data_IF_674818248138
#
_entry.id   IF_674818248138
#
_cell.length_a   1.000
_cell.length_b   1.000
_cell.length_c   1.000
_cell.angle_alpha   90.00
_cell.angle_beta   90.00
_cell.angle_gamma   90.00
#
_symmetry.space_group_name_H-M   'P 1'
#
loop_
_entity.id
_entity.type
_entity.pdbx_description
1 polymer ?
#
# COMPACT_ATOMS: atom_id res chain seq x y z
N UNK A 1 7.08 -25.33 50.47
CA UNK A 1 6.45 -24.25 50.25
C UNK A 1 6.19 -24.27 48.79
N UNK A 2 4.73 -23.79 48.35
CA UNK A 2 3.91 -24.00 46.89
C UNK A 2 4.03 -22.09 46.61
N UNK A 3 4.67 -22.00 45.55
CA UNK A 3 4.40 -21.18 44.89
C UNK A 3 3.69 -21.38 43.61
N UNK A 4 2.42 -21.23 43.07
CA UNK A 4 1.54 -21.19 42.06
C UNK A 4 1.46 -19.91 41.37
N UNK A 5 1.34 -19.33 40.63
CA UNK A 5 0.95 -18.52 39.26
C UNK A 5 0.47 -16.90 39.61
N UNK A 6 0.56 -16.40 38.28
CA UNK A 6 -0.20 -15.88 37.38
C UNK A 6 0.43 -15.03 36.62
N UNK A 7 0.45 -15.82 35.13
CA UNK A 7 -0.10 -15.33 34.08
C UNK A 7 -1.53 -15.40 33.53
N UNK A 8 -1.77 -14.12 33.01
CA UNK A 8 -3.14 -13.90 32.41
C UNK A 8 -3.43 -12.79 31.21
N UNK A 9 -2.72 -13.69 30.16
CA UNK A 9 -2.95 -13.47 28.60
C UNK A 9 -3.90 -13.17 28.68
N UNK A 10 -5.04 -12.27 28.59
CA UNK A 10 -6.46 -12.12 27.88
C UNK A 10 -6.58 -11.30 26.58
N UNK A 11 -6.53 -12.67 25.63
CA UNK A 11 -7.12 -12.21 24.29
C UNK A 11 -8.33 -11.80 24.34
N UNK A 12 -8.77 -10.71 23.27
CA UNK A 12 -10.11 -10.61 23.08
C UNK A 12 -10.67 -11.65 22.15
N UNK A 13 -12.25 -12.01 22.15
CA UNK A 13 -12.30 -13.56 21.49
C UNK A 13 -12.21 -13.11 20.09
N UNK A 14 -11.87 -14.19 19.14
CA UNK A 14 -11.91 -13.66 17.59
C UNK A 14 -12.92 -13.45 17.14
N UNK A 15 -13.58 -12.61 16.68
CA UNK A 15 -14.43 -11.96 15.84
C UNK A 15 -14.96 -12.64 14.60
N UNK A 16 -15.97 -13.17 14.16
CA UNK A 16 -16.18 -13.89 13.17
C UNK A 16 -16.06 -13.16 12.15
N UNK A 17 -15.63 -13.63 10.33
CA UNK A 17 -15.02 -12.93 9.69
C UNK A 17 -16.42 -11.95 8.73
N UNK A 18 -17.73 -12.66 9.25
CA UNK A 18 -19.11 -11.81 9.12
C UNK A 18 -19.13 -10.35 9.59
N UNK A 19 -18.50 -10.26 10.74
CA UNK A 19 -18.70 -8.74 11.61
C UNK A 19 -17.75 -7.98 11.36
N UNK A 20 -16.61 -7.95 10.80
CA UNK A 20 -15.51 -7.72 10.31
C UNK A 20 -15.82 -6.54 9.21
N UNK A 21 -16.71 -7.28 8.17
CA UNK A 21 -17.61 -7.05 7.23
C UNK A 21 -18.27 -5.53 7.20
N UNK A 22 -19.15 -5.47 8.00
CA UNK A 22 -19.94 -4.36 9.04
C UNK A 22 -19.50 -3.14 9.55
N UNK A 23 -18.32 -3.36 9.80
CA UNK A 23 -17.32 -2.14 10.66
C UNK A 23 -16.01 -1.38 10.05
N UNK A 24 -16.31 -1.26 9.00
CA UNK A 24 -15.78 -0.85 7.74
C UNK A 24 -16.34 0.38 7.90
N UNK A 25 -15.74 1.54 7.77
CA UNK A 25 -16.54 2.91 7.15
C UNK A 25 -17.73 2.68 5.98
N UNK A 26 -19.05 3.14 6.35
CA UNK A 26 -20.24 2.58 5.29
C UNK A 26 -19.50 2.80 4.26
N UNK A 27 -19.89 1.93 3.47
CA UNK A 27 -19.41 1.92 2.00
C UNK A 27 -19.41 2.92 1.33
N UNK A 28 -20.64 3.31 1.48
CA UNK A 28 -21.17 4.93 0.75
C UNK A 28 -19.93 6.03 0.50
N UNK A 29 -19.32 6.41 2.19
CA UNK A 29 -18.96 7.59 1.99
C UNK A 29 -17.18 7.26 1.11
N UNK A 30 -16.49 5.65 1.49
CA UNK A 30 -15.72 5.99 -0.09
C UNK A 30 -16.15 5.84 -1.29
N UNK A 31 -17.08 5.10 -1.55
CA UNK A 31 -17.34 5.63 -2.95
C UNK A 31 -18.25 6.72 -3.08
N UNK A 32 -18.63 7.27 -2.55
CA UNK A 32 -19.07 8.82 -2.51
C UNK A 32 -17.97 9.86 -2.57
N UNK A 33 -16.94 10.23 -2.03
CA UNK A 33 -15.69 10.31 -2.32
C UNK A 33 -15.02 10.21 -3.15
N UNK A 34 -14.75 9.13 -3.91
CA UNK A 34 -14.54 8.72 -5.22
C UNK A 34 -15.37 9.27 -6.41
N UNK A 35 -16.81 8.75 -6.45
CA UNK A 35 -17.93 9.62 -6.87
C UNK A 35 -17.98 11.35 -7.19
N UNK A 36 -17.61 11.78 -5.87
CA UNK A 36 -17.97 13.61 -5.65
C UNK A 36 -16.41 13.55 -6.40
N UNK A 37 -15.47 12.79 -6.38
CA UNK A 37 -13.79 13.38 -6.85
C UNK A 37 -14.15 13.39 -8.63
N UNK A 38 -15.21 12.70 -8.75
CA UNK A 38 -15.48 11.87 -10.32
C UNK A 38 -15.64 13.33 -11.24
N UNK A 39 -17.06 13.60 -10.33
CA UNK A 39 -18.60 14.50 -10.50
C UNK A 39 -17.44 16.13 -10.59
N UNK A 40 -16.76 16.45 -9.86
CA UNK A 40 -15.58 17.65 -9.91
C UNK A 40 -14.63 17.96 -10.73
N UNK A 41 -14.49 17.12 -11.29
CA UNK A 41 -13.55 16.59 -12.91
C UNK A 41 -14.15 16.98 -13.93
N UNK A 42 -15.99 16.30 -13.77
CA UNK A 42 -17.04 16.42 -15.06
C UNK A 42 -17.05 17.79 -15.28
N UNK A 43 -17.29 18.91 -14.00
CA UNK A 43 -17.53 20.00 -14.35
C UNK A 43 -16.18 21.22 -14.60
N UNK A 44 -15.06 20.62 -14.20
CA UNK A 44 -14.07 21.76 -14.51
C UNK A 44 -13.88 21.48 -15.83
N UNK A 45 -13.73 20.21 -16.40
CA UNK A 45 -13.53 19.67 -17.78
C UNK A 45 -14.37 20.76 -19.13
N UNK A 46 -15.65 20.68 -18.04
CA UNK A 46 -17.34 21.51 -19.03
C UNK A 46 -16.55 23.05 -19.33
N UNK A 47 -16.67 23.56 -17.87
CA UNK A 47 -15.96 25.35 -17.50
C UNK A 47 -14.46 25.35 -18.51
N UNK A 48 -13.54 24.41 -18.71
CA UNK A 48 -12.76 25.00 -19.48
C UNK A 48 -12.60 25.22 -20.44
N UNK A 49 -13.58 24.42 -21.53
CA UNK A 49 -13.85 24.69 -22.78
C UNK A 49 -14.57 25.62 -23.48
N UNK A 50 -14.38 27.25 -22.76
CA UNK A 50 -14.52 28.58 -22.81
C UNK A 50 -13.33 29.62 -22.90
N UNK A 51 -11.92 28.77 -23.46
CA UNK A 51 -10.92 29.53 -24.00
C UNK A 51 -9.39 29.46 -24.55
N UNK A 52 -9.26 29.64 -25.61
CA UNK A 52 -8.53 29.58 -26.54
C UNK A 52 -7.42 28.49 -26.97
N UNK A 53 -7.04 28.61 -28.30
CA UNK A 53 -6.45 27.71 -29.08
C UNK A 53 -5.02 27.34 -28.39
N UNK A 54 -4.27 26.23 -28.92
CA UNK A 54 -3.22 25.67 -28.36
C UNK A 54 -2.72 24.52 -27.43
N UNK A 55 -3.47 24.20 -26.83
CA UNK A 55 -3.29 22.80 -25.86
C UNK A 55 -3.33 21.29 -26.47
N UNK A 56 -2.77 20.48 -26.99
CA UNK A 56 -3.07 19.12 -27.05
C UNK A 56 -3.76 19.07 -26.30
N UNK A 57 -4.68 18.36 -26.24
CA UNK A 57 -6.17 18.13 -25.39
C UNK A 57 -5.97 16.38 -25.07
N UNK A 58 -5.08 16.33 -24.32
CA UNK A 58 -4.54 14.93 -23.88
C UNK A 58 -5.18 14.80 -22.67
N UNK A 59 -6.46 13.72 -22.82
CA UNK A 59 -7.31 12.80 -22.15
C UNK A 59 -6.30 12.66 -21.07
N UNK A 60 -7.18 12.73 -20.22
CA UNK A 60 -6.39 12.28 -18.30
C UNK A 60 -7.43 11.08 -18.48
N UNK A 61 -7.21 9.76 -17.76
CA UNK A 61 -8.03 9.26 -17.17
C UNK A 61 -7.35 9.08 -15.38
N UNK A 62 -8.32 8.84 -14.54
CA UNK A 62 -8.54 8.45 -13.14
C UNK A 62 -8.15 7.45 -12.71
N UNK A 63 -7.22 7.02 -12.27
CA UNK A 63 -6.73 5.47 -11.42
C UNK A 63 -6.72 5.98 -10.06
N UNK A 64 -7.80 4.88 -9.61
CA UNK A 64 -7.39 4.37 -7.96
C UNK A 64 -6.85 3.77 -7.43
N UNK A 65 -6.16 4.22 -6.19
CA UNK A 65 -4.76 3.69 -5.82
C UNK A 65 -5.31 3.34 -4.64
N UNK A 66 -4.64 2.37 -3.80
CA UNK A 66 -5.18 1.67 -2.37
C UNK A 66 -4.04 1.73 -1.61
N UNK A 67 -3.32 1.99 -0.68
CA UNK A 67 -2.14 1.06 0.32
C UNK A 67 -2.58 0.48 1.40
N UNK A 68 -2.19 -0.14 1.80
CA UNK A 68 -1.93 -0.73 2.91
C UNK A 68 -0.96 -1.65 3.07
N UNK A 69 -0.11 -1.07 4.44
CA UNK A 69 0.58 -2.33 5.54
C UNK A 69 -0.24 -3.73 6.17
N UNK A 70 -0.48 -4.38 5.79
CA UNK A 70 -1.00 -5.50 6.39
C UNK A 70 -0.96 -6.02 7.17
N UNK A 71 0.16 -6.39 7.85
CA UNK A 71 0.77 -6.82 8.89
C UNK A 71 0.83 -8.86 8.76
N UNK A 72 0.95 -8.88 7.86
CA UNK A 72 1.18 -10.71 6.83
C UNK A 72 -0.55 -10.86 6.42
N UNK A 73 -0.15 -10.75 5.21
CA UNK A 73 -0.66 -11.08 4.03
C UNK A 73 -1.53 -12.88 4.33
N UNK A 74 -1.24 -13.38 4.58
CA UNK A 74 -1.30 -14.89 4.54
C UNK A 74 -3.42 -15.27 5.11
N UNK A 75 -3.21 -14.33 6.09
CA UNK A 75 -4.52 -13.81 6.89
C UNK A 75 -5.73 -13.44 6.45
N UNK A 76 -5.63 -12.72 5.14
CA UNK A 76 -6.53 -12.26 3.90
C UNK A 76 -7.08 -13.11 2.77
N UNK A 77 -6.02 -14.20 3.03
CA UNK A 77 -6.50 -14.86 1.31
C UNK A 77 -6.46 -16.20 2.07
N UNK A 78 -7.82 -16.88 0.94
CA UNK A 78 -8.25 -18.20 1.07
C UNK A 78 -7.26 -19.47 1.37
N UNK A 79 -7.36 -20.33 2.21
CA UNK A 79 -6.48 -21.35 2.36
C UNK A 79 -5.30 -22.32 1.35
N UNK A 80 -4.40 -22.44 1.69
CA UNK A 80 -3.75 -23.26 0.10
C UNK A 80 -4.19 -24.40 0.13
N UNK A 81 -5.37 -24.83 -0.26
CA UNK A 81 -5.69 -26.23 -0.85
C UNK A 81 -5.40 -27.30 -0.90
N UNK A 82 -3.88 -26.73 -1.43
CA UNK A 82 -2.56 -28.04 -1.76
C UNK A 82 -2.60 -29.52 -1.10
N UNK A 83 -2.74 -29.05 0.42
CA UNK A 83 -2.28 -30.21 1.47
C UNK A 83 -3.59 -31.11 1.55
N UNK A 84 -4.34 -30.31 1.93
CA UNK A 84 -5.65 -30.61 2.72
C UNK A 84 -6.88 -31.30 1.50
N UNK A 85 -6.47 -31.14 0.00
CA UNK A 85 -7.12 -31.64 -0.52
C UNK A 85 -6.87 -32.78 -0.95
N UNK A 86 -5.03 -32.71 -0.79
CA UNK A 86 -4.75 -34.22 -1.16
C UNK A 86 -5.16 -35.28 -0.03
N UNK A 87 -5.52 -34.83 1.35
CA UNK A 87 -5.87 -35.74 2.37
C UNK A 87 -7.30 -35.64 1.80
N UNK A 88 -8.21 -35.21 1.59
CA UNK A 88 -9.70 -35.53 1.64
C UNK A 88 -10.26 -36.20 0.37
N UNK A 89 -9.43 -35.80 -0.99
CA UNK A 89 -9.83 -36.48 -1.67
C UNK A 89 -9.25 -38.24 -1.59
N UNK A 90 -8.54 -38.39 -0.85
CA UNK A 90 -8.02 -40.11 -0.07
C UNK A 90 -9.25 -40.63 0.51
N UNK A 91 -9.97 -39.85 1.12
CA UNK A 91 -11.43 -40.32 2.14
C UNK A 91 -12.02 -39.57 1.89
N UNK A 92 -13.11 -40.28 0.76
CA UNK A 92 -14.51 -39.66 0.48
C UNK A 92 -15.48 -38.83 1.13
N UNK A 93 -15.97 -38.35 1.10
CA UNK A 93 -16.79 -37.35 1.71
C UNK A 93 -17.05 -35.93 0.42
N UNK A 94 -18.23 -35.69 0.30
CA UNK A 94 -18.37 -34.56 -0.87
C UNK A 94 -19.70 -33.96 0.14
N UNK A 95 -18.77 -33.56 1.06
CA UNK A 95 -19.33 -31.56 1.26
C UNK A 95 -19.31 -30.63 0.71
N UNK A 96 -20.38 -29.97 0.60
CA UNK A 96 -20.00 -28.80 -0.53
C UNK A 96 -19.71 -27.91 0.67
N UNK A 97 -18.62 -27.17 0.02
CA UNK A 97 -18.01 -26.21 0.70
C UNK A 97 -18.13 -25.20 0.29
N UNK A 98 -19.25 -24.17 1.17
CA UNK A 98 -19.73 -23.18 0.67
C UNK A 98 -18.99 -22.47 1.06
N UNK A 99 -17.72 -22.08 -0.53
CA UNK A 99 -16.46 -21.14 -0.58
C UNK A 99 -17.06 -19.73 0.44
N UNK A 100 -16.65 -19.88 1.30
CA UNK A 100 -16.21 -18.37 2.14
C UNK A 100 -15.08 -17.72 1.35
N UNK A 101 -15.62 -16.91 0.35
CA UNK A 101 -14.70 -15.88 0.04
C UNK A 101 -13.35 -15.21 0.84
N UNK A 102 -12.45 -15.15 0.49
CA UNK A 102 -11.81 -14.37 1.51
C UNK A 102 -12.15 -12.98 1.25
N UNK A 103 -11.05 -12.46 2.70
CA UNK A 103 -11.42 -11.34 2.92
C UNK A 103 -10.54 -10.61 1.42
N UNK A 104 -9.74 -10.63 1.43
CA UNK A 104 -9.12 -9.91 0.04
C UNK A 104 -9.83 -9.76 -1.18
N UNK A 105 -10.58 -10.75 -1.73
CA UNK A 105 -11.87 -10.69 -2.58
C UNK A 105 -12.94 -9.55 -2.65
N UNK A 106 -13.36 -9.92 -1.29
CA UNK A 106 -14.39 -9.46 -0.53
C UNK A 106 -14.06 -8.10 -0.78
N UNK A 107 -12.84 -7.29 -0.10
CA UNK A 107 -12.05 -6.15 -0.10
C UNK A 107 -12.05 -5.31 -1.32
N UNK A 108 -11.44 -6.25 -2.46
CA UNK A 108 -11.54 -5.52 -4.10
C UNK A 108 -12.69 -5.21 -4.59
N UNK A 109 -13.63 -6.68 -4.23
CA UNK A 109 -15.26 -6.01 -4.55
C UNK A 109 -15.75 -4.80 -4.28
N UNK A 110 -15.28 -4.41 -2.83
CA UNK A 110 -15.93 -3.38 -2.20
C UNK A 110 -15.26 -2.12 -2.91
N UNK A 111 -13.79 -1.95 -3.37
CA UNK A 111 -13.07 -0.65 -3.29
C UNK A 111 -12.75 -0.77 -4.80
N UNK A 112 -13.18 -1.50 -5.69
CA UNK A 112 -12.58 -1.70 -6.92
C UNK A 112 -11.14 -0.48 -7.32
N UNK A 113 -10.18 -1.12 -6.66
CA UNK A 113 -9.32 0.32 -6.88
C UNK A 113 -8.60 -0.57 -8.23
N UNK A 114 -7.78 0.19 -8.81
CA UNK A 114 -6.64 0.11 -10.25
C UNK A 114 -5.84 -0.46 -9.58
N UNK A 115 -4.96 0.20 -8.57
CA UNK A 115 -3.88 -0.52 -8.26
C UNK A 115 -4.03 -0.70 -6.76
N UNK A 116 -3.45 -1.89 -5.81
CA UNK A 116 -3.40 -2.03 -4.75
C UNK A 116 -2.06 -2.28 -4.20
N UNK A 117 -1.48 -1.59 -2.96
CA UNK A 117 -0.38 -1.90 -3.27
C UNK A 117 -0.23 -2.41 -1.08
N UNK A 118 0.41 -3.44 -1.01
CA UNK A 118 0.39 -4.42 0.23
C UNK A 118 2.00 -4.18 0.37
N UNK A 119 1.96 -3.96 1.89
CA UNK A 119 3.23 -3.86 2.42
C UNK A 119 3.41 -5.00 4.24
N UNK A 120 4.29 -5.69 4.38
CA UNK A 120 4.41 -6.33 5.52
C UNK A 120 3.65 -7.96 5.45
N UNK A 121 4.22 -8.26 3.95
CA UNK A 121 3.17 -9.29 3.53
C UNK A 121 3.79 -10.39 4.19
N UNK A 122 4.71 -10.46 4.80
CA UNK A 122 5.32 -11.59 5.27
C UNK A 122 5.38 -12.79 5.24
N UNK A 123 5.83 -13.12 3.81
CA UNK A 123 6.15 -14.33 2.75
C UNK A 123 7.67 -14.23 2.32
N UNK A 124 8.12 -15.12 2.66
CA UNK A 124 9.36 -15.58 1.67
C UNK A 124 9.63 -15.82 0.77
N UNK A 125 10.56 -15.16 0.03
CA UNK A 125 10.56 -15.83 -1.81
C UNK A 125 10.43 -17.12 -2.21
N UNK A 126 10.95 -18.32 -1.11
CA UNK A 126 10.55 -19.72 -1.25
C UNK A 126 9.08 -19.85 -1.74
N UNK A 127 8.31 -19.67 -1.24
CA UNK A 127 6.55 -19.15 -1.47
C UNK A 127 6.20 -18.52 -2.53
N UNK A 128 7.09 -17.68 -3.15
CA UNK A 128 6.61 -17.30 -4.65
C UNK A 128 5.52 -17.74 -5.04
N UNK A 129 5.53 -18.67 -5.40
CA UNK A 129 4.94 -19.09 -6.46
C UNK A 129 3.22 -19.65 -5.87
N UNK A 130 3.05 -20.40 -4.66
CA UNK A 130 2.21 -20.57 -3.75
C UNK A 130 1.36 -18.98 -3.47
N UNK A 131 2.27 -17.85 -3.15
CA UNK A 131 1.29 -16.41 -2.86
C UNK A 131 0.71 -16.35 -4.25
N UNK A 132 1.25 -16.23 -5.43
CA UNK A 132 1.02 -15.74 -6.55
C UNK A 132 -0.50 -16.64 -7.10
N UNK A 133 -0.11 -18.05 -6.56
CA UNK A 133 -1.24 -19.11 -7.26
C UNK A 133 -2.91 -18.73 -6.38
N UNK A 134 -2.67 -18.38 -5.31
CA UNK A 134 -3.42 -18.31 -4.27
C UNK A 134 -3.97 -16.71 -4.51
N UNK A 135 -3.35 -15.56 -4.66
CA UNK A 135 -3.63 -14.36 -4.98
C UNK A 135 -4.27 -14.32 -6.71
N UNK A 136 -4.20 -15.11 -7.74
CA UNK A 136 -4.74 -15.08 -8.94
C UNK A 136 -6.26 -16.16 -8.52
N UNK A 137 -5.96 -16.70 -7.65
CA UNK A 137 -7.59 -17.53 -7.20
C UNK A 137 -8.26 -16.49 -6.34
N UNK A 138 -7.98 -15.52 -5.55
CA UNK A 138 -8.66 -14.46 -4.52
C UNK A 138 -9.17 -13.73 -5.12
N UNK A 139 -8.03 -12.79 -6.18
CA UNK A 139 -8.31 -11.57 -7.23
C UNK A 139 -8.19 -12.05 -9.13
N UNK A 140 -8.99 -12.66 -9.19
CA UNK A 140 -9.21 -13.11 -10.71
C UNK A 140 -8.73 -11.97 -11.70
N UNK A 141 -9.27 -10.80 -11.42
CA UNK A 141 -9.53 -9.70 -12.17
C UNK A 141 -7.92 -9.05 -12.22
N UNK A 142 -7.52 -9.32 -11.57
CA UNK A 142 -5.98 -8.24 -11.23
C UNK A 142 -4.85 -9.51 -11.57
N UNK A 143 -3.53 -8.13 -12.28
CA UNK A 143 -2.29 -9.17 -11.86
C UNK A 143 -1.56 -8.84 -10.60
N UNK A 144 -0.83 -10.29 -10.12
CA UNK A 144 0.05 -9.51 -8.86
C UNK A 144 1.02 -10.01 -9.13
N UNK A 145 1.88 -8.68 -8.69
CA UNK A 145 3.48 -8.77 -8.57
C UNK A 145 4.06 -8.88 -7.25
N UNK A 146 5.31 -9.16 -6.59
CA UNK A 146 5.90 -9.50 -5.89
C UNK A 146 7.39 -9.42 -5.52
N UNK A 147 7.91 -8.62 -4.51
CA UNK A 147 8.99 -8.43 -3.86
C UNK A 147 9.16 -8.97 -2.98
N UNK A 148 9.78 -9.72 -2.49
CA UNK A 148 9.72 -10.72 -1.25
C UNK A 148 11.66 -11.16 -0.63
N UNK A 149 11.15 -11.33 0.54
CA UNK A 149 12.77 -11.04 1.46
C UNK A 149 12.67 -12.63 1.08
N UNK A 150 13.86 -13.22 0.91
CA UNK A 150 14.51 -14.18 1.42
C UNK A 150 14.40 -15.18 2.76
N UNK A 151 14.97 -14.63 3.46
CA UNK A 151 15.42 -14.80 4.66
C UNK A 151 14.03 -14.26 5.79
N UNK A 152 14.66 -12.44 6.04
CA UNK A 152 13.59 -11.87 6.87
C UNK A 152 11.78 -11.93 6.88
N UNK A 153 11.13 -12.71 6.74
CA UNK A 153 9.76 -12.96 6.81
C UNK A 153 9.54 -11.35 7.41
N UNK A 154 9.55 -10.91 7.86
CA UNK A 154 9.12 -9.96 8.19
C UNK A 154 8.90 -8.26 7.27
N UNK A 155 9.32 -8.43 5.88
CA UNK A 155 9.19 -7.71 5.33
C UNK A 155 8.26 -8.16 3.62
N UNK A 156 8.41 -7.36 2.48
CA UNK A 156 8.02 -8.05 1.21
C UNK A 156 6.48 -6.94 0.87
N UNK A 157 6.49 -6.61 0.05
CA UNK A 157 5.37 -5.98 -0.87
C UNK A 157 5.04 -6.65 -1.94
N UNK A 158 3.60 -6.65 -2.10
CA UNK A 158 2.59 -7.32 -3.16
C UNK A 158 1.80 -5.98 -3.27
N UNK A 159 2.28 -6.24 -4.68
CA UNK A 159 1.44 -4.97 -5.95
C UNK A 159 0.32 -5.78 -6.88
N UNK A 160 -1.13 -5.29 -6.57
CA UNK A 160 -1.90 -5.96 -7.14
C UNK A 160 -2.63 -4.72 -8.54
N UNK A 161 -2.25 -4.86 -9.50
CA UNK A 161 -2.90 -3.84 -11.00
C UNK A 161 -3.88 -4.70 -10.97
N UNK A 162 -5.28 -3.74 -12.22
CA UNK A 162 -6.42 -4.55 -12.69
C UNK A 162 -5.86 -4.75 -14.08
N UNK A 163 -6.20 -5.61 -14.70
CA UNK A 163 -5.68 -6.39 -15.90
C UNK A 163 -5.57 -5.76 -16.52
N UNK A 164 -6.85 -4.53 -16.98
CA UNK A 164 -7.12 -3.31 -18.20
C UNK A 164 -6.40 -2.44 -17.55
N UNK A 165 -5.32 -2.08 -16.54
CA UNK A 165 -4.28 -1.45 -16.46
C UNK A 165 -3.13 -1.82 -16.84
N UNK A 166 -2.14 -1.36 -18.12
CA UNK A 166 -1.48 -1.64 -18.49
C UNK A 166 -0.09 -1.31 -17.97
N UNK A 167 0.77 -2.38 -17.63
CA UNK A 167 1.91 -2.35 -16.85
C UNK A 167 3.04 -2.75 -17.93
N UNK A 168 3.69 -1.97 -18.14
CA UNK A 168 4.93 -1.54 -19.24
C UNK A 168 6.10 -2.66 -18.37
N UNK A 169 6.99 -2.17 -17.36
CA UNK A 169 8.10 -2.58 -16.56
C UNK A 169 7.06 -2.93 -15.57
N UNK A 170 7.98 -3.81 -14.59
CA UNK A 170 8.28 -4.17 -13.10
C UNK A 170 9.45 -4.27 -13.04
N UNK A 171 9.91 -3.48 -11.63
CA UNK A 171 11.65 -3.61 -11.10
C UNK A 171 11.56 -3.52 -9.94
N UNK A 172 12.19 -4.64 -9.24
CA UNK A 172 12.85 -4.78 -8.01
C UNK A 172 13.91 -3.76 -8.13
N UNK A 173 14.50 -3.18 -6.62
CA UNK A 173 15.63 -2.53 -6.57
C UNK A 173 17.04 -3.16 -6.19
N UNK A 174 18.12 -2.94 -6.76
CA UNK A 174 19.70 -3.86 -6.28
C UNK A 174 19.89 -3.55 -4.77
N UNK A 175 19.73 -2.48 -4.37
CA UNK A 175 19.93 -2.02 -3.06
C UNK A 175 19.17 -2.50 -1.78
N UNK A 176 18.16 -2.86 -1.99
CA UNK A 176 17.11 -3.63 -1.21
C UNK A 176 17.08 -5.22 -1.17
N UNK A 177 17.35 -5.96 -0.13
CA UNK A 177 17.64 -7.78 -0.22
C UNK A 177 16.48 -7.80 0.48
N UNK A 178 15.77 -6.77 1.48
CA UNK A 178 14.56 -7.45 2.31
C UNK A 178 13.44 -7.44 1.21
N UNK A 179 13.03 -6.53 0.25
CA UNK A 179 12.02 -7.23 -0.37
C UNK A 179 10.66 -5.86 -0.35
N UNK A 180 11.78 -4.43 0.07
CA UNK A 180 11.01 -3.41 0.30
C UNK A 180 10.42 -2.48 -0.91
N UNK A 181 10.82 -2.58 -1.79
CA UNK A 181 10.40 -1.63 -3.14
C UNK A 181 9.74 -2.48 -3.86
N UNK A 182 9.12 -1.99 -4.35
CA UNK A 182 8.50 -2.44 -5.72
C UNK A 182 7.90 -1.39 -6.98
N UNK A 183 8.71 -1.34 -7.95
CA UNK A 183 8.22 -0.41 -8.92
C UNK A 183 7.71 -0.52 -10.48
N UNK A 184 6.49 -0.26 -10.76
CA UNK A 184 5.21 -0.09 -11.86
C UNK A 184 5.57 0.84 -12.65
N UNK A 185 6.00 0.47 -13.68
CA UNK A 185 5.93 2.08 -15.07
C UNK A 185 4.62 1.36 -16.15
N UNK A 186 3.61 2.61 -15.20
CA UNK A 186 2.54 2.39 -16.26
C UNK A 186 2.84 3.30 -17.21
N UNK A 187 1.82 3.04 -18.26
CA UNK A 187 1.20 4.44 -19.29
C UNK A 187 1.06 5.64 -18.39
N UNK A 188 2.18 6.74 -18.56
CA UNK A 188 1.98 7.95 -17.90
C UNK A 188 2.04 7.99 -16.39
N UNK A 189 2.84 6.96 -15.73
CA UNK A 189 2.96 7.21 -14.48
C UNK A 189 3.96 5.88 -14.14
N UNK A 190 5.01 6.09 -13.18
CA UNK A 190 5.65 5.28 -12.40
C UNK A 190 5.22 5.41 -10.94
N UNK A 191 5.03 3.73 -10.36
CA UNK A 191 4.19 4.16 -9.07
C UNK A 191 5.27 3.29 -8.66
N UNK A 192 5.67 3.90 -7.12
CA UNK A 192 6.39 2.79 -6.31
C UNK A 192 5.73 2.09 -5.19
N UNK A 193 5.99 1.06 -4.89
CA UNK A 193 4.78 0.42 -3.50
C UNK A 193 6.27 0.42 -2.79
N UNK A 194 6.25 1.12 -1.18
CA UNK A 194 7.49 1.04 -0.91
C UNK A 194 6.90 0.76 0.91
N UNK A 195 8.14 -0.26 1.62
CA UNK A 195 8.10 -0.14 3.23
C UNK A 195 9.14 -0.43 3.87
N UNK A 196 9.59 0.92 4.20
CA UNK A 196 10.85 1.56 4.58
C UNK A 196 10.43 1.06 6.29
N UNK A 197 11.83 0.88 6.61
CA UNK A 197 12.43 0.15 8.00
C UNK A 197 11.86 1.34 9.16
N UNK A 198 11.62 0.97 10.21
CA UNK A 198 11.00 1.18 11.51
C UNK A 198 12.85 2.22 12.22
N UNK A 199 12.43 3.27 12.45
CA UNK A 199 13.64 3.77 13.35
C UNK A 199 14.08 3.27 14.97
N UNK A 200 15.18 1.96 14.62
CA UNK A 200 15.44 1.81 16.31
C UNK A 200 16.83 1.50 15.75
N UNK A 201 17.20 1.63 17.32
CA UNK A 201 18.63 1.66 17.53
C UNK A 201 19.53 0.04 17.88
N UNK A 202 18.53 -0.76 17.15
CA UNK A 202 18.88 -2.52 16.83
C UNK A 202 19.72 -2.67 15.64
N UNK A 203 20.88 -3.67 15.85
CA UNK A 203 21.39 -3.89 14.78
C UNK A 203 20.61 -3.97 13.19
N UNK A 204 21.00 -3.69 12.42
CA UNK A 204 20.58 -4.32 10.78
C UNK A 204 21.71 -5.30 10.49
N UNK A 205 21.58 -5.99 10.13
CA UNK A 205 22.16 -7.06 9.27
C UNK A 205 22.16 -7.37 8.22
N UNK A 206 23.29 -7.45 7.40
CA UNK A 206 23.41 -7.52 5.65
C UNK A 206 22.51 -8.90 5.06
N UNK A 207 23.00 -9.01 3.75
CA UNK A 207 21.84 -10.66 3.35
C UNK A 207 23.11 -11.76 3.83
N UNK A 208 24.08 -11.55 4.77
CA UNK A 208 25.13 -12.21 5.11
C UNK A 208 24.82 -12.79 6.70
N UNK A 209 24.19 -12.10 7.03
CA UNK A 209 23.66 -11.75 8.76
C UNK A 209 24.49 -10.95 9.61
N UNK A 210 26.16 -10.31 8.77
CA UNK A 210 26.80 -9.41 9.60
C UNK A 210 26.42 -8.46 10.04
N UNK A 211 26.57 -7.48 11.07
CA UNK A 211 25.95 -6.40 11.42
C UNK A 211 26.67 -5.63 11.05
N UNK A 212 26.07 -4.44 10.21
CA UNK A 212 26.68 -2.94 9.62
C UNK A 212 26.00 -2.00 10.32
N UNK A 213 25.43 -1.80 11.28
CA UNK A 213 24.85 -0.45 11.65
C UNK A 213 23.66 -1.09 12.51
N UNK A 214 22.97 0.42 12.81
CA UNK A 214 21.78 0.21 12.87
C UNK A 214 20.63 0.16 11.87
N UNK A 215 19.38 -0.27 12.46
CA UNK A 215 18.00 -0.25 11.38
C UNK A 215 17.98 1.48 11.57
N UNK A 216 17.93 2.35 12.33
CA UNK A 216 17.89 4.11 12.34
C UNK A 216 18.96 4.10 11.19
N UNK A 217 20.38 3.79 10.77
CA UNK A 217 21.41 4.26 10.20
C UNK A 217 20.62 3.79 8.62
N UNK A 218 19.81 2.38 8.55
CA UNK A 218 20.18 1.86 7.49
C UNK A 218 18.76 2.69 6.93
N UNK A 219 18.00 2.82 7.69
CA UNK A 219 16.51 3.65 6.93
C UNK A 219 17.09 5.11 6.34
N UNK A 220 18.42 5.79 6.69
CA UNK A 220 18.99 7.03 6.40
C UNK A 220 19.29 6.59 5.16
N UNK A 221 20.35 5.57 5.02
CA UNK A 221 20.73 4.87 3.47
C UNK A 221 20.18 4.55 2.87
N UNK A 222 18.42 3.68 2.96
CA UNK A 222 17.21 3.54 2.22
C UNK A 222 16.53 4.64 1.85
N UNK A 223 16.08 5.77 2.33
CA UNK A 223 15.48 7.33 2.09
C UNK A 223 16.38 8.06 1.22
N UNK A 224 17.87 7.88 1.32
CA UNK A 224 18.78 8.41 0.04
C UNK A 224 18.42 7.80 -1.43
N UNK A 225 18.92 6.29 -1.06
CA UNK A 225 18.36 5.95 -2.22
C UNK A 225 16.85 5.77 -3.19
N UNK A 226 15.87 5.81 -2.25
CA UNK A 226 14.60 6.14 -2.86
C UNK A 226 14.36 7.14 -3.16
N UNK A 227 15.11 8.14 -2.32
CA UNK A 227 14.81 9.43 -3.21
C UNK A 227 15.52 10.03 -4.38
N UNK A 228 16.81 9.30 -4.51
CA UNK A 228 17.13 9.68 -5.81
C UNK A 228 16.79 8.70 -6.43
N UNK A 229 16.14 7.41 -6.68
CA UNK A 229 15.52 6.46 -7.60
C UNK A 229 13.86 7.57 -8.24
N UNK A 230 12.85 8.11 -6.90
CA UNK A 230 11.93 8.66 -7.25
C UNK A 230 12.24 10.12 -8.48
N UNK A 231 13.66 10.51 -7.74
CA UNK A 231 13.81 11.52 -8.79
C UNK A 231 14.59 11.21 -10.21
N UNK A 232 15.13 10.54 -10.52
CA UNK A 232 15.54 9.85 -11.72
C UNK A 232 14.37 9.69 -12.33
N UNK A 233 13.32 9.04 -11.94
CA UNK A 233 12.23 8.40 -12.74
C UNK A 233 11.51 9.53 -12.88
N UNK A 234 11.20 10.60 -12.12
CA UNK A 234 10.26 11.80 -11.93
C UNK A 234 11.00 12.62 -13.28
N UNK A 235 11.99 12.62 -14.17
CA UNK A 235 12.86 13.42 -15.10
C UNK A 235 12.17 12.74 -16.35
N UNK A 236 11.72 11.63 -16.40
CA UNK A 236 11.04 10.27 -17.20
C UNK A 236 9.53 10.97 -17.57
N UNK A 237 8.58 10.31 -16.57
CA UNK A 237 7.30 10.65 -15.98
C UNK A 237 6.86 10.92 -14.96
N UNK A 238 5.73 11.52 -14.55
CA UNK A 238 5.16 11.70 -13.39
C UNK A 238 5.37 10.54 -12.58
N UNK A 239 5.43 10.41 -11.00
CA UNK A 239 5.67 9.81 -10.14
C UNK A 239 5.28 9.72 -8.47
N UNK A 240 4.89 8.40 -8.62
CA UNK A 240 3.84 8.69 -6.83
C UNK A 240 4.36 7.16 -6.71
N UNK A 241 4.42 7.74 -5.32
CA UNK A 241 5.38 6.25 -3.89
C UNK A 241 4.32 6.54 -2.91
N UNK A 242 4.17 5.30 -2.65
CA UNK A 242 3.03 4.66 -1.74
C UNK A 242 3.67 3.81 -0.78
N UNK A 243 2.70 4.03 0.67
CA UNK A 243 3.52 3.02 1.13
C UNK A 243 3.75 3.46 2.60
N UNK A 244 3.72 2.41 3.66
CA UNK A 244 4.65 2.48 5.27
C UNK A 244 6.10 2.86 4.93
N UNK A 245 6.18 4.21 4.97
CA UNK A 245 7.52 5.10 4.72
C UNK A 245 8.15 5.06 6.54
N UNK A 246 6.96 4.50 7.81
CA UNK A 246 7.70 4.49 8.56
C UNK A 246 8.10 6.09 9.58
N UNK A 247 7.72 6.71 8.97
CA UNK A 247 8.05 8.27 8.80
C UNK A 247 6.54 9.18 9.26
N UNK A 248 6.57 10.25 10.39
CA UNK A 248 5.79 11.13 10.47
C UNK A 248 6.33 12.46 10.65
N UNK A 249 6.18 13.13 9.27
CA UNK A 249 6.76 14.43 8.40
C UNK A 249 6.64 15.46 9.39
N UNK A 250 5.30 15.63 9.85
CA UNK A 250 5.38 16.94 11.15
C UNK A 250 4.82 16.75 12.25
N UNK A 251 4.96 17.26 13.11
CA UNK A 251 5.11 17.11 14.67
C UNK A 251 3.41 16.90 14.38
N UNK A 252 2.29 17.38 14.39
CA UNK A 252 0.74 17.32 14.02
C UNK A 252 0.48 15.14 13.59
N UNK A 253 1.52 14.47 13.16
CA UNK A 253 1.44 13.37 12.25
C UNK A 253 1.94 12.05 13.24
N UNK A 254 1.81 12.67 14.84
CA UNK A 254 2.30 12.02 16.01
C UNK A 254 1.98 12.54 17.43
N UNK A 255 1.41 11.77 18.02
CA UNK A 255 0.55 11.72 19.51
C UNK A 255 2.19 12.17 19.98
N UNK A 256 2.18 13.26 20.32
CA UNK A 256 3.23 14.20 21.47
C UNK A 256 3.35 13.37 22.44
N UNK A 257 5.04 12.87 22.65
CA UNK A 257 5.75 12.19 24.10
C UNK A 257 5.57 10.70 24.05
N UNK A 258 5.51 10.22 22.75
CA UNK A 258 5.57 8.52 22.49
C UNK A 258 6.38 8.76 21.32
N UNK A 259 6.31 7.08 20.89
CA UNK A 259 7.54 6.93 19.61
C UNK A 259 8.24 7.71 18.70
N UNK A 260 7.41 8.23 18.23
CA UNK A 260 7.51 8.57 17.11
C UNK A 260 7.99 10.09 16.94
N UNK A 261 7.86 10.67 18.42
CA UNK A 261 9.01 11.85 18.92
C UNK A 261 9.91 11.91 19.81
N UNK A 262 10.76 10.76 19.87
CA UNK A 262 12.11 10.21 20.43
C UNK A 262 12.81 10.63 19.20
N UNK A 263 14.57 11.27 19.96
CA UNK A 263 15.56 11.72 19.57
C UNK A 263 15.46 11.13 17.62
N UNK A 264 15.92 9.69 17.87
CA UNK A 264 16.45 9.13 16.92
C UNK A 264 14.85 9.08 15.75
N UNK A 265 13.79 9.11 15.67
CA UNK A 265 12.90 9.47 14.79
C UNK A 265 12.27 10.73 14.18
N UNK A 266 13.37 12.12 14.90
CA UNK A 266 13.32 13.10 14.75
C UNK A 266 14.42 13.39 13.82
N UNK A 267 15.68 12.95 13.76
CA UNK A 267 16.96 12.73 13.43
C UNK A 267 16.87 12.51 11.75
N UNK A 268 15.86 10.99 11.73
CA UNK A 268 15.16 10.91 10.34
C UNK A 268 14.24 11.04 9.91
N UNK A 269 13.44 12.64 10.76
CA UNK A 269 12.42 12.88 10.16
C UNK A 269 12.82 13.94 9.36
N UNK A 270 13.96 14.85 10.33
CA UNK A 270 14.26 15.84 9.72
C UNK A 270 15.01 15.41 8.07
N UNK A 271 16.09 14.43 7.94
CA UNK A 271 16.65 14.10 6.77
C UNK A 271 15.66 13.68 5.96
N UNK A 272 14.78 12.86 6.00
CA UNK A 272 13.19 12.21 5.13
C UNK A 272 12.78 13.66 4.62
N UNK A 273 12.36 15.03 4.98
CA UNK A 273 12.04 16.19 5.18
C UNK A 273 12.75 16.83 4.28
N UNK A 274 14.49 16.55 4.24
CA UNK A 274 15.13 17.49 3.49
C UNK A 274 15.21 16.67 1.73
N UNK A 275 15.22 15.34 1.81
CA UNK A 275 15.60 14.46 0.86
C UNK A 275 14.16 14.45 0.06
N UNK A 276 12.89 14.58 0.28
CA UNK A 276 11.52 14.54 -0.08
C UNK A 276 10.60 15.54 -0.32
N UNK A 277 11.49 16.64 0.33
CA UNK A 277 10.69 17.87 0.53
C UNK A 277 10.27 18.64 -0.93
N UNK A 278 10.55 18.03 -1.83
CA UNK A 278 10.23 18.60 -3.38
C UNK A 278 9.09 17.18 -4.03
N UNK A 279 8.50 16.55 -2.94
CA UNK A 279 7.48 15.27 -3.58
C UNK A 279 5.92 16.07 -2.52
N UNK A 280 5.10 16.34 -3.25
CA UNK A 280 4.11 16.65 -2.65
C UNK A 280 3.10 15.24 -2.14
N UNK A 281 3.09 15.76 -0.38
CA UNK A 281 2.16 14.49 0.39
C UNK A 281 0.74 14.93 -0.16
N UNK A 282 0.17 14.31 -0.54
CA UNK A 282 -1.24 14.01 -1.19
C UNK A 282 -2.55 14.27 0.09
N UNK A 283 -1.87 13.22 0.99
CA UNK A 283 -2.87 13.72 2.26
C UNK A 283 -2.99 14.89 3.13
N UNK A 284 -1.25 15.26 3.42
CA UNK A 284 -1.08 16.49 4.11
C UNK A 284 -1.40 17.80 3.07
N UNK A 285 -1.75 17.49 1.66
CA UNK A 285 -2.56 19.01 1.04
C UNK A 285 -4.34 18.60 1.01
N UNK A 286 -4.63 17.57 0.91
CA UNK A 286 -5.59 17.19 1.17
C UNK A 286 -6.58 17.79 2.73
N UNK A 287 -5.57 17.35 3.54
CA UNK A 287 -5.85 17.77 4.71
C UNK A 287 -4.78 18.69 5.61
N UNK A 288 -4.51 19.84 5.49
CA UNK A 288 -3.43 20.44 6.11
C UNK A 288 -3.41 20.31 7.60
N UNK A 289 -4.76 20.05 7.94
CA UNK A 289 -4.59 20.53 9.72
C UNK A 289 -4.97 19.68 10.29
N UNK A 290 -5.60 18.72 10.15
CA UNK A 290 -5.95 17.45 10.25
C UNK A 290 -5.44 16.83 10.52
N UNK A 291 -5.12 15.60 11.63
CA UNK A 291 -4.64 14.09 12.12
C UNK A 291 -4.99 12.78 11.81
N UNK A 292 -4.17 12.49 10.62
CA UNK A 292 -4.36 11.52 9.72
C UNK A 292 -4.09 10.39 10.43
N UNK A 293 -4.38 10.20 11.03
CA UNK A 293 -3.27 8.70 11.81
C UNK A 293 -3.62 7.33 11.01
N UNK A 294 -2.50 6.36 10.80
CA UNK A 294 -2.65 5.70 10.04
C UNK A 294 -2.04 4.04 10.63
N UNK A 295 -1.16 4.49 11.78
CA UNK A 295 -0.44 3.60 12.57
C UNK A 295 -0.81 3.72 14.22
N UNK A 296 -1.59 2.74 14.58
CA UNK A 296 -1.78 2.53 16.20
C UNK A 296 -1.39 1.81 17.11
N UNK A 297 -0.64 1.97 18.31
CA UNK A 297 0.04 1.15 19.16
C UNK A 297 -0.90 0.09 19.62
N UNK A 298 -0.24 -0.78 19.77
CA UNK A 298 -1.33 -1.95 20.11
C UNK A 298 -1.80 -2.29 21.35
N UNK A 299 -1.22 -1.23 22.41
CA UNK A 299 -1.53 -0.52 23.33
C UNK A 299 -2.77 0.53 23.91
N UNK A 300 -2.48 1.60 22.67
CA UNK A 300 -3.89 2.20 22.18
C UNK A 300 -3.15 3.60 22.64
N UNK A 301 -2.00 3.84 22.66
CA UNK A 301 -0.84 4.34 23.67
C UNK A 301 -0.18 5.43 22.78
N UNK A 302 -0.13 5.51 21.65
CA UNK A 302 0.77 5.96 20.81
C UNK A 302 0.13 5.79 19.27
N UNK A 303 -0.28 6.85 18.53
CA UNK A 303 -1.26 6.86 17.24
C UNK A 303 0.10 7.61 16.34
N UNK A 304 0.34 7.44 15.20
CA UNK A 304 0.55 8.66 14.22
C UNK A 304 0.21 7.74 12.68
N UNK A 305 1.00 9.41 11.70
CA UNK A 305 0.78 8.61 10.33
C UNK A 305 1.95 8.59 9.44
N UNK A 306 2.04 7.44 9.33
CA UNK A 306 3.19 6.60 8.85
C UNK A 306 3.25 6.13 7.50
N UNK A 307 2.16 6.06 6.84
CA UNK A 307 1.85 6.09 5.09
C UNK A 307 1.63 7.03 4.62
N UNK A 308 2.82 7.27 3.56
CA UNK A 308 2.24 8.53 2.88
C UNK A 308 2.14 8.38 1.42
N UNK A 309 1.59 9.00 1.24
CA UNK A 309 0.92 9.20 -1.01
C UNK A 309 2.20 10.25 -1.39
N UNK A 310 3.24 10.14 -1.76
CA UNK A 310 4.35 11.35 -2.25
C UNK A 310 3.99 11.20 -3.23
N UNK A 311 3.94 12.49 -4.45
CA UNK A 311 3.78 12.49 -5.59
C UNK A 311 4.85 13.38 -6.53
N UNK A 312 5.24 13.28 -7.48
CA UNK A 312 5.67 14.71 -8.22
C UNK A 312 5.00 15.65 -8.48
N UNK A 313 5.25 17.00 -8.34
CA UNK A 313 4.16 18.00 -8.58
C UNK A 313 3.23 18.28 -9.58
N UNK A 314 3.66 17.69 -10.78
CA UNK A 314 2.46 17.55 -11.98
C UNK A 314 1.38 16.32 -11.92
N UNK A 315 1.13 15.33 -10.73
CA UNK A 315 0.32 14.55 -10.06
C UNK A 315 -0.29 15.22 -9.71
N UNK A 316 -1.66 15.36 -10.39
CA UNK A 316 -3.02 16.36 -10.00
C UNK A 316 -3.71 14.86 -9.28
N UNK A 317 -4.70 15.20 -8.54
CA UNK A 317 -5.17 14.41 -7.09
C UNK A 317 -6.91 14.95 -7.26
N UNK A 318 -7.53 14.05 -7.59
CA UNK A 318 -8.89 14.45 -7.64
C UNK A 318 -9.84 14.43 -5.44
N UNK A 319 -9.15 13.18 -5.65
CA UNK A 319 -9.44 13.06 -3.92
C UNK A 319 -8.08 12.14 -3.03
N UNK A 320 -8.11 11.97 -1.78
CA UNK A 320 -7.28 11.39 -0.96
C UNK A 320 -7.02 11.61 0.33
N UNK A 321 -7.47 10.26 0.99
CA UNK A 321 -7.61 10.19 2.17
C UNK A 321 -7.38 8.79 3.01
N UNK A 322 -7.29 8.37 4.12
CA UNK A 322 -7.35 7.20 4.75
C UNK A 322 -8.42 7.06 5.17
N UNK A 323 -8.66 5.48 5.10
CA UNK A 323 -9.96 4.78 5.74
C UNK A 323 -9.88 4.39 7.08
N UNK A 324 -11.07 4.59 7.38
CA UNK A 324 -10.91 4.20 9.10
C UNK A 324 -9.88 2.58 9.20
N UNK A 325 -9.62 2.96 10.66
CA UNK A 325 -8.87 1.63 11.18
C UNK A 325 -10.08 0.56 11.45
N UNK A 326 -10.30 -0.70 10.75
CA UNK A 326 -11.08 -0.99 11.08
C UNK A 326 -10.81 -1.92 12.22
N UNK A 327 -11.31 -1.91 13.26
CA UNK A 327 -11.53 -2.83 14.21
C UNK A 327 -10.79 -3.72 14.73
N UNK A 328 -9.07 -2.62 14.92
CA UNK A 328 -7.88 -2.92 15.67
C UNK A 328 -7.19 -4.32 15.71
N UNK A 329 -7.84 -5.09 14.98
CA UNK A 329 -7.77 -6.51 15.33
C UNK A 329 -6.51 -7.56 14.33
N UNK A 330 -6.44 -6.81 12.91
CA UNK A 330 -5.78 -7.58 11.95
C UNK A 330 -4.89 -6.77 11.48
N UNK A 331 -4.93 -5.57 10.73
CA UNK A 331 -3.57 -4.67 11.03
C UNK A 331 -3.13 -3.79 12.31
N UNK A 332 -2.31 -3.03 12.91
CA UNK A 332 -2.42 -2.09 13.25
C UNK A 332 -2.24 -0.83 12.29
N UNK A 333 -2.20 -0.66 11.36
CA UNK A 333 -2.47 0.17 9.92
C UNK A 333 -3.22 0.38 9.38
N UNK A 334 -4.01 1.52 8.94
CA UNK A 334 -5.08 1.78 8.13
C UNK A 334 -4.69 2.16 6.65
N UNK A 335 -5.48 1.59 5.89
CA UNK A 335 -5.01 2.08 4.85
C UNK A 335 -5.45 3.20 3.94
N UNK A 336 -4.28 3.86 2.63
CA UNK A 336 -4.72 4.79 2.53
C UNK A 336 -5.00 5.07 0.46
N UNK A 337 -6.28 6.36 0.41
CA UNK A 337 -6.47 5.85 -0.86
C UNK A 337 -6.32 6.86 -1.49
N UNK A 338 -6.03 7.06 -2.82
CA UNK A 338 -6.27 8.33 -3.63
C UNK A 338 -6.75 8.38 -4.90
N UNK A 339 -6.91 9.19 -5.58
CA UNK A 339 -7.97 8.80 -6.91
C UNK A 339 -6.82 10.11 -7.91
N UNK A 340 -5.93 9.74 -9.04
CA UNK A 340 -5.23 10.38 -8.98
C UNK A 340 -5.80 10.48 -10.76
N UNK A 341 -5.17 12.27 -11.45
CA UNK A 341 -5.41 12.34 -13.14
C UNK A 341 -3.81 11.52 -13.72
N UNK A 342 -4.00 10.56 -14.44
CA UNK A 342 -2.87 10.26 -15.51
C UNK A 342 -3.25 10.87 -16.68
N UNK A 343 -1.78 10.75 -17.98
CA UNK A 343 -2.25 11.12 -19.11
C UNK A 343 -2.99 9.81 -19.50
N UNK A 344 -3.35 9.84 -20.58
CA UNK A 344 -4.32 8.43 -21.51
C UNK A 344 -3.95 8.56 -22.95
N UNK A 345 -2.70 7.71 -23.05
CA UNK A 345 -2.84 8.00 -24.72
C UNK A 345 -3.71 7.41 -25.63
N UNK A 346 -4.37 8.34 -26.65
CA UNK A 346 -5.28 7.82 -27.46
C UNK A 346 -4.46 6.74 -28.16
N UNK A 347 -5.21 5.27 -28.23
CA UNK A 347 -5.34 4.20 -28.76
C UNK A 347 -5.54 5.26 -30.35
N UNK A 348 -4.48 5.12 -31.64
CA UNK A 348 -4.79 5.57 -32.44
C UNK A 348 -5.43 4.67 -33.05
N UNK A 349 -6.93 5.10 -33.30
CA UNK A 349 -7.95 4.05 -34.11
C UNK A 349 -7.17 3.45 -35.34
N UNK A 350 -6.89 2.15 -35.40
CA UNK A 350 -6.75 1.74 -36.51
C UNK A 350 -8.17 1.40 -37.44
N UNK A 351 -8.15 2.72 -38.10
CA UNK A 351 -9.65 2.45 -39.01
C UNK A 351 -9.14 0.94 -40.12
N UNK A 352 -10.26 -0.05 -39.50
CA UNK A 352 -10.82 -0.94 -40.67
C UNK A 352 -11.20 -0.37 -41.70
N UNK A 353 -10.11 0.38 -42.44
CA UNK A 353 -10.45 0.16 -43.88
C UNK A 353 -11.12 -0.82 -44.49
N UNK A 354 -12.37 -1.03 -44.38
CA UNK A 354 -13.10 -1.87 -45.30
C UNK A 354 -13.07 -1.69 -47.04
N UNK A 355 -12.37 -1.79 -47.48
CA UNK A 355 -12.64 -2.03 -48.94
C UNK A 355 -12.64 -3.36 -49.66
#
# INVERSE_FOLDING_TARGET
>A
MNKRKRTASISPPPMKTQKVLDSYTSPLRTNALFEAGQAKLNHVSNTSSSASAGASNTLKRTIKLISWNCDGLNKYLSPDNTTLDKFITRRGSPTRNTAKTSFLTQFLAQHSPDVLCLQEVHVSSSKRASLLRRLKSDAPNYEATCCLPASNKHAGVVTLCIKSLAVKHTMEVDWDHEGRVLIHELDGLTLFNVYCLNSSDHPWRDATGTIKGTRAERKRQFQRLLAQEMLLQSAEQPVVALGDFNISRFALDATPGTLRTQETHVKNRREFNALFGKFVDLIREAHPSARKYTWHSRTGTSEARVDLILASSDVQRTVCDTMESVGRGQSDHSPLFAAILIPSQQISGQLFDQC
#
